data_IF_873250399031
#
_entry.id   IF_873250399031
#
_cell.length_a   1.000
_cell.length_b   1.000
_cell.length_c   1.000
_cell.angle_alpha   90.00
_cell.angle_beta   90.00
_cell.angle_gamma   90.00
#
_symmetry.space_group_name_H-M   'P 1'
#
loop_
_entity.id
_entity.type
_entity.pdbx_description
1 polymer ?
#
# COMPACT_ATOMS: atom_id res chain seq x y z
N UNK A 1 34.23 -11.06 15.62
CA UNK A 1 32.78 -10.48 14.91
C UNK A 1 32.15 -11.12 16.21
N UNK A 2 31.63 -9.98 17.59
CA UNK A 2 30.59 -10.30 18.23
C UNK A 2 29.36 -9.79 17.53
N UNK A 3 28.32 -10.93 17.87
CA UNK A 3 27.14 -10.90 16.90
C UNK A 3 26.47 -9.60 18.22
N UNK A 4 25.97 -8.65 17.91
CA UNK A 4 25.10 -7.63 18.70
C UNK A 4 23.61 -8.54 19.45
N UNK A 5 23.45 -8.99 20.31
CA UNK A 5 22.61 -9.50 20.58
C UNK A 5 21.08 -9.13 20.28
N UNK A 6 20.94 -8.05 20.91
CA UNK A 6 19.71 -6.89 20.49
C UNK A 6 19.28 -6.98 18.81
N UNK A 7 20.05 -7.01 18.35
CA UNK A 7 20.23 -7.07 16.50
C UNK A 7 19.74 -8.52 16.36
N UNK A 8 20.38 -9.38 16.46
CA UNK A 8 19.86 -10.93 16.55
C UNK A 8 18.26 -10.97 16.66
N UNK A 9 18.33 -10.87 17.78
CA UNK A 9 16.64 -10.75 18.34
C UNK A 9 15.78 -9.85 17.75
N UNK A 10 16.26 -8.30 17.12
CA UNK A 10 15.37 -8.14 16.07
C UNK A 10 15.21 -8.37 14.60
N UNK A 11 16.52 -9.14 14.17
CA UNK A 11 16.23 -9.52 12.48
C UNK A 11 15.39 -10.60 13.04
N UNK A 12 15.64 -11.64 13.82
CA UNK A 12 14.99 -13.11 13.95
C UNK A 12 12.96 -12.73 13.79
N UNK A 13 13.00 -11.33 14.75
CA UNK A 13 11.46 -10.88 15.36
C UNK A 13 10.79 -10.85 13.40
N UNK A 14 12.00 -9.82 12.64
CA UNK A 14 11.25 -9.30 11.63
C UNK A 14 10.95 -10.40 10.38
N UNK A 15 11.70 -11.79 10.43
CA UNK A 15 11.58 -12.59 10.23
C UNK A 15 10.70 -13.59 9.88
N UNK A 16 10.01 -13.25 11.64
CA UNK A 16 9.36 -14.18 12.20
C UNK A 16 7.75 -13.62 11.74
N UNK A 17 7.60 -12.53 11.65
CA UNK A 17 6.74 -11.24 11.27
C UNK A 17 6.21 -11.68 9.63
N UNK A 18 7.58 -11.63 8.69
CA UNK A 18 7.30 -11.78 7.04
C UNK A 18 6.88 -13.79 6.98
N UNK A 19 7.40 -14.08 7.50
CA UNK A 19 7.03 -15.79 7.64
C UNK A 19 5.48 -15.73 7.69
N UNK A 20 4.99 -14.94 8.73
CA UNK A 20 3.64 -14.94 9.70
C UNK A 20 3.02 -14.08 8.50
N UNK A 21 3.22 -13.27 7.84
CA UNK A 21 2.68 -12.60 6.50
C UNK A 21 2.20 -13.51 5.56
N UNK A 22 3.53 -13.98 5.21
CA UNK A 22 3.40 -15.44 3.89
C UNK A 22 2.33 -16.49 4.03
N UNK A 23 2.33 -16.84 5.15
CA UNK A 23 2.02 -18.00 5.59
C UNK A 23 0.06 -17.40 5.25
N UNK A 24 -0.20 -16.19 5.98
CA UNK A 24 -1.73 -15.37 5.92
C UNK A 24 -2.28 -15.50 4.37
N UNK A 25 -0.91 -15.58 3.37
CA UNK A 25 -0.95 -15.20 1.88
C UNK A 25 -1.15 -16.70 0.98
N UNK A 26 -0.93 -18.07 2.29
CA UNK A 26 -0.69 -19.26 1.37
C UNK A 26 0.69 -19.39 0.70
N UNK A 27 1.83 -18.77 0.84
CA UNK A 27 2.76 -18.49 0.31
C UNK A 27 3.71 -18.47 1.10
N UNK A 28 5.06 -18.49 0.60
CA UNK A 28 6.68 -18.39 1.19
C UNK A 28 7.40 -17.18 1.21
N UNK A 29 7.95 -16.37 1.68
CA UNK A 29 8.21 -14.75 2.09
C UNK A 29 8.67 -14.55 0.71
N UNK A 30 9.66 -15.13 0.14
CA UNK A 30 10.25 -15.03 -1.14
C UNK A 30 9.57 -14.91 -2.54
N UNK A 31 8.10 -15.29 -2.50
CA UNK A 31 7.06 -14.96 -3.27
C UNK A 31 6.16 -13.78 -2.99
N UNK A 32 6.53 -12.82 -1.69
CA UNK A 32 5.90 -11.42 -1.38
C UNK A 32 6.10 -10.48 -2.32
N UNK A 33 5.40 -9.78 -2.77
CA UNK A 33 5.77 -8.04 -3.49
C UNK A 33 6.71 -7.88 -2.65
N UNK A 34 7.61 -7.31 -3.27
CA UNK A 34 8.71 -6.30 -2.85
C UNK A 34 9.06 -5.38 -1.49
N UNK A 35 7.89 -4.42 -2.33
CA UNK A 35 7.51 -4.03 -1.32
C UNK A 35 7.00 -4.64 0.26
N UNK A 36 6.77 -5.74 0.72
CA UNK A 36 6.05 -6.86 1.72
C UNK A 36 7.57 -7.28 2.60
N UNK A 37 8.82 -6.83 1.10
CA UNK A 37 10.03 -7.47 2.35
C UNK A 37 10.59 -6.62 3.09
N UNK A 38 9.64 -5.42 3.13
CA UNK A 38 10.11 -3.86 3.77
C UNK A 38 9.34 -4.64 5.67
N UNK A 39 10.09 -4.62 6.79
CA UNK A 39 9.79 -5.27 7.93
C UNK A 39 8.99 -4.31 8.51
N UNK A 40 8.74 -2.65 8.05
CA UNK A 40 7.67 -1.69 8.93
C UNK A 40 6.39 -2.04 8.23
N UNK A 41 6.48 -2.14 6.83
CA UNK A 41 5.33 -2.52 5.88
C UNK A 41 4.87 -4.07 6.56
N UNK A 42 5.58 -4.63 6.66
CA UNK A 42 5.17 -6.02 6.97
C UNK A 42 4.39 -6.07 8.70
N UNK A 43 4.74 -5.09 9.70
CA UNK A 43 4.66 -4.95 11.01
C UNK A 43 3.21 -3.77 11.04
N UNK A 44 2.99 -2.98 9.81
CA UNK A 44 1.96 -2.29 9.78
C UNK A 44 0.81 -3.07 9.03
N UNK A 45 1.07 -3.81 8.06
CA UNK A 45 -0.24 -4.90 7.67
C UNK A 45 -0.68 -6.10 8.39
N UNK A 46 0.39 -6.71 9.52
CA UNK A 46 -0.10 -7.54 10.17
C UNK A 46 -0.95 -6.90 11.65
N UNK A 47 -0.47 -5.19 11.74
CA UNK A 47 -1.31 -4.88 13.15
C UNK A 47 -2.78 -4.20 12.27
N UNK A 48 -3.11 -4.06 10.81
CA UNK A 48 -4.16 -4.07 10.63
C UNK A 48 -5.13 -5.31 10.16
N UNK A 49 -4.13 -6.58 10.29
CA UNK A 49 -5.23 -7.58 10.49
C UNK A 49 -5.49 -8.50 11.10
N UNK A 50 -5.36 -7.55 12.69
CA UNK A 50 -5.09 -7.71 14.03
C UNK A 50 -6.81 -7.39 14.19
N UNK A 51 -7.37 -8.10 15.03
CA UNK A 51 -8.77 -7.98 15.49
C UNK A 51 -10.08 -7.40 14.73
N UNK A 52 -9.96 -7.50 13.60
CA UNK A 52 -10.75 -7.63 12.57
C UNK A 52 -11.37 -8.87 12.46
N UNK A 53 -12.68 -9.23 13.14
CA UNK A 53 -13.41 -9.83 12.52
C UNK A 53 -14.03 -10.56 11.30
N UNK A 54 -13.85 -11.73 11.19
CA UNK A 54 -14.04 -12.59 9.78
C UNK A 54 -14.98 -12.28 8.43
N UNK A 55 -15.93 -11.67 8.99
CA UNK A 55 -17.23 -11.20 8.56
C UNK A 55 -16.92 -9.06 7.94
N UNK A 56 -15.78 -8.77 8.44
CA UNK A 56 -15.04 -7.39 7.87
C UNK A 56 -14.75 -7.45 6.75
N UNK A 57 -15.58 -7.11 5.36
CA UNK A 57 -15.02 -6.97 3.80
C UNK A 57 -14.79 -5.51 3.99
N UNK A 58 -13.33 -5.51 4.81
CA UNK A 58 -12.57 -3.82 4.62
C UNK A 58 -11.18 -3.91 4.30
N UNK A 59 -11.39 -4.23 2.23
CA UNK A 59 -9.93 -4.08 1.76
C UNK A 59 -9.25 -3.04 1.90
N UNK A 60 -7.74 -2.97 1.59
CA UNK A 60 -7.05 -2.23 1.83
C UNK A 60 -5.94 -1.90 0.14
N UNK A 61 -6.01 -0.41 -0.03
CA UNK A 61 -4.39 0.02 -1.09
C UNK A 61 -3.20 0.45 -0.43
N UNK A 62 -2.07 -0.81 -0.77
CA UNK A 62 -0.85 -0.35 -0.08
C UNK A 62 -0.26 0.59 -1.07
N UNK A 63 -0.12 1.77 -0.89
CA UNK A 63 0.93 2.20 -1.82
C UNK A 63 2.17 2.45 -1.39
N UNK A 64 3.63 2.03 -2.45
CA UNK A 64 4.84 2.17 -2.93
C UNK A 64 4.67 3.35 -3.36
N UNK A 65 5.00 4.56 -2.63
CA UNK A 65 5.21 6.17 -2.83
C UNK A 65 6.91 6.07 -4.02
N UNK A 66 6.28 6.51 -4.91
CA UNK A 66 8.14 7.09 -5.61
C UNK A 66 8.11 8.44 -5.89
N UNK A 67 8.46 8.98 -4.98
CA UNK A 67 9.17 10.34 -4.51
C UNK A 67 9.64 11.20 -5.93
N UNK A 68 10.81 10.47 -6.97
CA UNK A 68 10.70 11.20 -8.03
C UNK A 68 9.74 11.47 -9.45
N UNK A 69 8.35 10.31 -8.81
CA UNK A 69 6.85 10.33 -9.72
C UNK A 69 6.42 12.15 -9.02
N UNK A 70 7.09 12.84 -7.95
CA UNK A 70 6.47 14.20 -8.14
C UNK A 70 7.26 14.87 -7.75
N UNK A 71 8.91 14.74 -7.88
CA UNK A 71 9.72 15.66 -8.33
C UNK A 71 10.67 15.35 -9.64
N UNK A 72 10.15 15.48 -10.33
CA UNK A 72 10.63 15.40 -11.92
C UNK A 72 10.83 16.36 -12.46
N UNK A 73 10.78 17.41 -12.27
CA UNK A 73 10.88 19.16 -12.21
C UNK A 73 11.43 20.07 -10.90
N UNK A 74 11.82 21.05 -11.30
CA UNK A 74 11.81 22.22 -10.62
C UNK A 74 11.15 22.50 -9.26
N UNK A 75 9.66 22.10 -9.56
CA UNK A 75 8.53 22.63 -8.53
C UNK A 75 8.91 21.71 -7.91
N UNK A 76 9.11 21.71 -6.21
CA UNK A 76 9.03 20.18 -5.39
C UNK A 76 7.78 19.65 -5.08
N UNK A 77 8.06 18.46 -4.96
CA UNK A 77 6.71 17.51 -4.48
C UNK A 77 5.22 17.69 -5.58
N UNK A 78 5.68 18.19 -7.13
CA UNK A 78 4.68 18.75 -7.72
C UNK A 78 4.95 17.63 -8.68
N UNK A 79 4.32 16.79 -9.38
CA UNK A 79 4.36 15.86 -11.01
C UNK A 79 4.15 17.43 -12.14
N UNK A 80 5.11 17.17 -12.99
CA UNK A 80 4.96 18.21 -13.93
C UNK A 80 5.40 19.56 -13.45
N UNK A 81 6.14 19.83 -12.66
CA UNK A 81 5.86 21.38 -12.07
C UNK A 81 4.73 22.04 -11.95
N UNK A 82 3.43 21.19 -11.87
CA UNK A 82 2.38 21.87 -11.86
C UNK A 82 1.51 21.62 -10.42
N UNK A 83 1.37 23.20 -9.99
CA UNK A 83 0.66 23.21 -8.31
C UNK A 83 -0.47 22.21 -8.23
N UNK A 84 -0.50 21.67 -7.42
CA UNK A 84 -1.29 20.70 -7.38
C UNK A 84 -1.34 19.06 -7.37
N UNK A 85 -0.73 19.34 -8.52
CA UNK A 85 -0.29 17.60 -8.88
C UNK A 85 0.92 16.69 -8.03
N UNK A 86 0.52 16.57 -6.84
CA UNK A 86 1.06 16.17 -5.51
C UNK A 86 0.66 14.70 -5.17
N UNK A 87 1.59 14.20 -4.20
CA UNK A 87 1.22 13.14 -3.45
C UNK A 87 -0.56 13.54 -2.38
N UNK A 88 -0.21 14.48 -1.68
CA UNK A 88 -1.68 14.88 -1.03
C UNK A 88 -3.27 15.00 -1.90
N UNK A 89 -2.70 15.34 -3.14
CA UNK A 89 -4.16 15.21 -4.09
C UNK A 89 -4.72 14.03 -3.87
N UNK A 90 -3.77 12.75 -4.37
CA UNK A 90 -4.18 11.97 -4.63
C UNK A 90 -4.49 10.88 -2.82
N UNK A 91 -4.11 11.28 -1.80
CA UNK A 91 -4.45 11.45 -0.58
C UNK A 91 -5.94 11.92 -0.67
N UNK A 92 -5.81 13.33 -0.60
CA UNK A 92 -7.39 13.91 -0.83
C UNK A 92 -8.63 13.19 -1.10
N UNK A 93 -7.97 12.75 -2.52
CA UNK A 93 -9.07 11.90 -3.10
C UNK A 93 -9.76 10.56 -2.47
N UNK A 94 -8.56 10.14 -2.21
CA UNK A 94 -8.56 8.30 -1.29
C UNK A 94 -9.51 8.92 -0.56
N UNK A 95 -8.96 10.12 0.27
CA UNK A 95 -10.12 10.16 1.82
C UNK A 95 -11.51 10.90 1.63
N UNK A 96 -11.79 11.24 0.30
CA UNK A 96 -12.91 11.76 -0.48
C UNK A 96 -13.73 11.33 -0.69
N UNK A 97 -13.19 9.86 -0.93
CA UNK A 97 -14.22 8.32 -1.41
C UNK A 97 -14.26 7.35 -0.30
N UNK A 98 -13.61 7.99 1.04
CA UNK A 98 -14.42 7.18 1.87
C UNK A 98 -13.34 6.10 2.57
N UNK A 99 -12.01 6.59 2.12
CA UNK A 99 -11.18 5.71 2.81
C UNK A 99 -10.42 6.29 4.11
N UNK A 100 -9.73 5.00 4.94
CA UNK A 100 -9.35 6.28 6.02
C UNK A 100 -7.77 5.61 5.94
N UNK A 101 -7.17 6.50 6.27
CA UNK A 101 -5.66 6.19 6.69
C UNK A 101 -5.09 5.58 7.63
N UNK A 102 -4.43 4.41 7.64
CA UNK A 102 -4.09 3.75 8.42
C UNK A 102 -3.14 4.04 9.28
N UNK A 103 -3.11 4.78 10.52
CA UNK A 103 -2.23 4.98 11.38
C UNK A 103 -1.73 6.29 10.97
N UNK A 104 -2.16 7.07 10.37
CA UNK A 104 -1.63 8.53 9.52
C UNK A 104 -0.28 8.30 9.16
N UNK A 105 -0.27 7.45 8.22
CA UNK A 105 1.13 6.76 7.52
C UNK A 105 1.31 7.66 6.06
N UNK A 106 -0.01 7.72 5.52
CA UNK A 106 -0.32 7.91 3.89
C UNK A 106 0.15 6.66 3.14
N UNK A 107 0.47 5.70 3.84
CA UNK A 107 0.29 4.42 2.97
C UNK A 107 -0.28 3.40 2.70
N UNK A 108 -1.06 2.99 3.76
CA UNK A 108 -2.15 2.01 3.95
C UNK A 108 -3.62 2.61 3.77
N UNK A 109 -4.73 2.80 2.88
CA UNK A 109 -5.80 3.23 3.08
C UNK A 109 -6.86 1.85 3.23
N UNK A 110 -7.60 2.10 4.01
CA UNK A 110 -8.62 1.27 4.44
C UNK A 110 -10.01 1.47 3.81
N UNK A 111 -11.18 0.87 3.13
CA UNK A 111 -11.81 1.10 2.70
C UNK A 111 -13.12 -0.19 3.14
N UNK A 112 -14.52 0.51 3.63
CA UNK A 112 -15.61 -0.11 4.16
C UNK A 112 -15.91 -1.17 3.15
N UNK A 113 -15.61 -1.39 1.91
CA UNK A 113 -16.04 -2.71 0.67
C UNK A 113 -15.30 -2.06 -0.40
N UNK A 114 -15.00 -3.87 -1.35
CA UNK A 114 -14.61 -3.26 -2.80
C UNK A 114 -15.68 -2.52 -3.62
N UNK A 115 -16.84 -2.03 -3.16
CA UNK A 115 -17.35 -1.42 -3.87
C UNK A 115 -16.62 0.15 -3.75
N UNK A 116 -16.71 0.50 -2.28
CA UNK A 116 -15.61 1.97 -2.35
C UNK A 116 -14.27 2.14 -3.27
N UNK A 117 -13.79 0.96 -3.00
CA UNK A 117 -12.25 0.99 -4.04
C UNK A 117 -12.87 1.61 -5.75
N UNK A 118 -14.08 0.82 -5.98
CA UNK A 118 -14.39 0.88 -7.48
C UNK A 118 -14.78 2.03 -7.69
N UNK A 119 -15.35 2.87 -6.89
CA UNK A 119 -15.78 4.32 -6.42
C UNK A 119 -14.50 5.54 -6.70
N UNK A 120 -13.38 4.89 -5.82
CA UNK A 120 -12.37 5.80 -5.75
C UNK A 120 -11.32 5.51 -7.13
N UNK A 121 -11.18 4.15 -7.97
CA UNK A 121 -10.77 4.13 -9.17
C UNK A 121 -11.45 5.47 -10.35
N UNK A 122 -12.98 5.25 -10.44
CA UNK A 122 -14.06 6.20 -10.96
C UNK A 122 -13.34 7.59 -10.41
N UNK A 123 -13.69 7.90 -9.61
CA UNK A 123 -12.80 9.28 -8.90
C UNK A 123 -11.43 9.59 -9.10
N UNK A 124 -10.35 8.90 -9.36
CA UNK A 124 -9.05 8.94 -9.53
C UNK A 124 -8.78 9.08 -11.32
N UNK A 125 -9.58 8.14 -12.07
CA UNK A 125 -10.06 8.71 -13.27
C UNK A 125 -10.31 10.11 -13.57
N UNK A 126 -11.44 10.10 -13.39
CA UNK A 126 -11.85 11.61 -13.86
C UNK A 126 -11.12 12.93 -13.18
N UNK A 127 -10.74 12.85 -12.01
CA UNK A 127 -9.97 13.66 -11.15
C UNK A 127 -8.53 14.16 -11.51
N UNK A 128 -7.84 12.62 -11.55
CA UNK A 128 -6.46 13.20 -11.29
C UNK A 128 -5.45 12.64 -12.70
N UNK A 129 -6.21 12.75 -13.83
CA UNK A 129 -5.69 11.54 -15.09
C UNK A 129 -4.43 12.03 -15.35
N UNK A 130 -3.74 13.16 -14.63
CA UNK A 130 -2.27 13.33 -14.36
C UNK A 130 -1.55 12.44 -13.29
N UNK A 131 -2.09 11.86 -12.58
CA UNK A 131 -1.22 11.07 -12.11
C UNK A 131 -0.61 9.20 -12.67
N UNK A 132 -1.39 8.86 -13.92
CA UNK A 132 -1.42 7.87 -14.66
C UNK A 132 0.16 8.20 -15.05
N UNK A 133 0.95 6.99 -15.62
CA UNK A 133 1.63 7.02 -16.60
C UNK A 133 2.24 7.85 -17.73
N UNK A 134 3.13 8.23 -17.61
CA UNK A 134 3.52 8.95 -18.50
C UNK A 134 4.86 9.04 -19.10
N UNK A 135 4.59 8.63 -20.56
CA UNK A 135 6.51 8.36 -21.23
C UNK A 135 7.42 9.61 -20.80
N UNK A 136 8.58 9.39 -20.14
CA UNK A 136 9.30 10.19 -19.53
C UNK A 136 9.33 10.60 -18.29
N UNK A 137 8.48 10.28 -17.60
CA UNK A 137 8.17 10.44 -16.16
C UNK A 137 8.05 9.63 -15.36
N UNK A 138 8.69 9.64 -14.66
CA UNK A 138 8.40 8.08 -13.40
C UNK A 138 7.32 8.15 -12.52
N UNK A 139 6.68 6.99 -12.65
CA UNK A 139 5.27 6.76 -12.00
C UNK A 139 5.70 7.35 -10.47
N UNK A 140 3.64 7.23 -10.28
CA UNK A 140 3.77 8.19 -8.66
C UNK A 140 4.04 6.80 -7.80
N UNK A 141 4.32 5.77 -8.41
CA UNK A 141 4.57 4.89 -7.12
C UNK A 141 4.98 3.15 -7.70
N UNK A 142 5.53 2.88 -7.11
CA UNK A 142 6.51 1.49 -7.75
C UNK A 142 5.63 0.60 -7.45
N UNK A 143 4.78 0.53 -6.94
CA UNK A 143 3.52 -0.46 -7.02
C UNK A 143 2.40 0.00 -6.09
N UNK A 144 1.01 -0.83 -6.51
CA UNK A 144 0.05 -0.65 -5.84
C UNK A 144 -0.84 -1.91 -5.41
N UNK A 145 -0.74 -2.20 -3.80
CA UNK A 145 -1.44 -3.26 -4.09
C UNK A 145 -2.66 -3.55 -3.60
N UNK A 146 -3.72 -3.96 -3.62
CA UNK A 146 -4.70 -4.73 -3.14
C UNK A 146 -4.76 -5.82 -1.96
N UNK A 147 -5.67 -5.33 -0.84
CA UNK A 147 -5.19 -6.47 0.45
C UNK A 147 -6.75 -6.88 0.48
N UNK A 148 -6.89 -7.93 0.24
CA UNK A 148 -8.45 -8.48 0.45
C UNK A 148 -8.27 -9.52 1.13
N UNK A 149 -8.94 -9.56 2.40
CA UNK A 149 -9.53 -10.59 3.67
C UNK A 149 -10.47 -11.66 2.78
N UNK A 150 -9.80 -12.77 2.73
CA UNK A 150 -10.71 -13.74 2.52
C UNK A 150 -12.01 -14.62 3.54
N UNK A 151 -12.85 -14.08 3.68
CA UNK A 151 -14.05 -13.88 5.10
C UNK A 151 -14.07 -15.31 5.11
N UNK A 152 -13.67 -16.39 4.05
CA UNK A 152 -14.04 -17.74 4.27
C UNK A 152 -12.98 -18.80 5.66
N UNK A 153 -13.27 -17.99 6.99
CA UNK A 153 -12.89 -19.19 7.96
C UNK A 153 -11.26 -19.41 8.15
N UNK A 154 -10.41 -19.08 7.57
CA UNK A 154 -9.16 -19.17 7.78
C UNK A 154 -8.21 -18.05 8.04
N UNK A 155 -8.75 -16.90 8.14
CA UNK A 155 -8.12 -15.55 8.33
C UNK A 155 -6.92 -15.16 6.84
N UNK A 156 -6.89 -15.42 5.82
CA UNK A 156 -6.43 -15.88 4.84
C UNK A 156 -6.25 -14.23 4.38
N UNK A 157 -5.40 -13.93 3.49
CA UNK A 157 -5.12 -12.28 2.98
C UNK A 157 -5.07 -12.99 1.46
N UNK A 158 -5.69 -12.61 0.62
CA UNK A 158 -5.23 -12.36 -0.48
C UNK A 158 -4.48 -10.74 -0.87
N UNK A 159 -3.69 -11.04 -2.02
CA UNK A 159 -2.64 -9.24 -2.29
C UNK A 159 -2.46 -9.68 -3.67
N UNK A 160 -2.99 -8.58 -4.13
CA UNK A 160 -3.07 -8.97 -5.62
C UNK A 160 -2.30 -7.16 -6.06
N UNK A 161 -1.88 -7.35 -7.45
CA UNK A 161 -1.22 -6.07 -7.96
C UNK A 161 -2.24 -5.29 -8.38
N UNK A 162 -2.43 -3.93 -7.92
CA UNK A 162 -3.36 -3.36 -8.21
C UNK A 162 -3.29 -1.44 -9.21
N UNK A 163 -1.95 -1.98 -9.61
CA UNK A 163 -1.11 -0.78 -9.85
C UNK A 163 -1.19 -0.51 -11.44
N UNK A 164 -2.22 -1.32 -12.30
CA UNK A 164 -2.60 -0.55 -13.57
C UNK A 164 -3.61 0.75 -13.36
N UNK A 165 -4.12 1.01 -12.07
CA UNK A 165 -4.73 2.04 -11.92
C UNK A 165 -4.41 3.40 -12.29
N UNK A 166 -2.33 3.17 -12.23
CA UNK A 166 -1.82 4.52 -11.75
C UNK A 166 -0.71 4.49 -12.41
N UNK A 167 -0.32 3.21 -13.40
CA UNK A 167 0.87 3.01 -14.23
C UNK A 167 -0.35 2.81 -15.45
#
# INVERSE_FOLDING_TARGET
MSLNPFKFVHDKLQEKKLRKLAKKCGTVPENLPAILQNPDIVTLILKYLKGKDTEDEMPALLFDWNQAGFNDTNVPNCRNSVAGQTQGAIIANLLANGATDFRNLNILFVFQNGQAIGDWVDSFTMNLPWAKHQAGVPDICNSLLRLNKITAHTANVDIENFSAIVR
#
